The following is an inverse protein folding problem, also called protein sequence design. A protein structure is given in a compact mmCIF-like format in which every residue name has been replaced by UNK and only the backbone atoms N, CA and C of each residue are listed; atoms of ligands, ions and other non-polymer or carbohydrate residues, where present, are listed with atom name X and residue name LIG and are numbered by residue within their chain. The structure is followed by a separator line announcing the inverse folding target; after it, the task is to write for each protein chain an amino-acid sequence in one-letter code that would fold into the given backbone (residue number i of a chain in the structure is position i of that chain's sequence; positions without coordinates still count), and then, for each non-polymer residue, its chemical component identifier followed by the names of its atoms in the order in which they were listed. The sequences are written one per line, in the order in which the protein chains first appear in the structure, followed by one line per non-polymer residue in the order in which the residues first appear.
data_IF_278636813583
#
_entry.id   IF_278636813583
#
_cell.length_a   1.000
_cell.length_b   1.000
_cell.length_c   1.000
_cell.angle_alpha   90.00
_cell.angle_beta   90.00
_cell.angle_gamma   90.00
#
_symmetry.space_group_name_H-M   'P 1'
#
loop_
_entity.id
_entity.type
_entity.pdbx_description
1 polymer ?
#
# COMPACT_ATOMS: atom_id res chain seq x y z
N UNK A 1 -27.29 -1.88 4.35
CA UNK A 1 -26.34 -3.07 3.38
C UNK A 1 -27.84 -3.61 2.28
N UNK A 2 -28.76 -4.05 2.41
CA UNK A 2 -29.71 -4.46 1.65
C UNK A 2 -30.25 -3.56 0.59
N UNK A 3 -30.67 -2.22 1.16
CA UNK A 3 -30.92 -1.25 0.18
C UNK A 3 -29.75 -0.61 -1.31
N UNK A 4 -28.81 -1.06 -0.94
CA UNK A 4 -27.41 -0.96 -2.02
C UNK A 4 -27.68 -2.06 -2.72
N UNK A 5 -28.15 -3.31 -2.13
CA UNK A 5 -27.63 -4.28 -3.17
C UNK A 5 -29.04 -5.09 -3.58
N UNK A 6 -30.06 -4.70 -3.45
CA UNK A 6 -31.23 -4.32 -3.97
C UNK A 6 -31.83 -3.72 -4.87
N UNK A 7 -31.39 -2.32 -4.89
CA UNK A 7 -31.89 -1.44 -5.98
C UNK A 7 -30.76 -1.80 -6.54
N UNK A 8 -31.29 -1.77 -8.43
CA UNK A 8 -30.27 -2.14 -9.02
C UNK A 8 -29.14 -0.75 -9.67
N UNK A 9 -29.63 0.70 -9.53
CA UNK A 9 -28.89 1.45 -9.79
C UNK A 9 -27.99 1.51 -8.85
N UNK A 10 -28.38 1.86 -7.84
CA UNK A 10 -27.37 1.49 -6.36
C UNK A 10 -26.13 0.48 -6.23
N UNK A 11 -26.62 -0.64 -6.73
CA UNK A 11 -25.56 -1.80 -7.47
C UNK A 11 -24.54 -1.02 -8.06
N UNK A 12 -25.74 -0.99 -9.04
CA UNK A 12 -24.13 -0.65 -10.31
C UNK A 12 -23.26 0.51 -9.89
N UNK A 13 -23.65 1.67 -8.95
CA UNK A 13 -23.12 2.39 -8.58
C UNK A 13 -21.65 1.90 -7.40
N UNK A 14 -22.14 1.51 -6.62
CA UNK A 14 -21.34 0.35 -5.48
C UNK A 14 -20.22 -0.26 -6.24
N UNK A 15 -20.62 -1.27 -7.15
CA UNK A 15 -19.45 -2.03 -7.89
C UNK A 15 -18.58 -1.13 -8.71
N UNK A 16 -18.81 0.28 -8.95
CA UNK A 16 -18.23 0.83 -10.26
C UNK A 16 -17.44 1.31 -9.02
N UNK A 17 -17.64 2.02 -7.95
CA UNK A 17 -17.02 2.68 -7.26
C UNK A 17 -15.90 1.76 -6.35
N UNK A 18 -16.30 0.56 -5.91
CA UNK A 18 -15.59 -0.51 -5.44
C UNK A 18 -14.27 -1.01 -6.31
N UNK A 19 -14.94 -0.99 -7.12
CA UNK A 19 -13.33 -1.64 -8.60
C UNK A 19 -12.69 -0.24 -8.99
N UNK A 20 -13.27 1.08 -9.03
CA UNK A 20 -11.85 1.80 -9.02
C UNK A 20 -11.43 1.88 -7.57
N UNK A 21 -11.88 1.77 -6.37
CA UNK A 21 -10.38 1.25 -4.97
C UNK A 21 -10.11 -0.11 -5.21
N UNK A 22 -10.16 -0.63 -5.62
CA UNK A 22 -9.72 -2.03 -6.00
C UNK A 22 -8.21 -1.44 -6.88
N UNK A 23 -8.93 -0.78 -8.16
CA UNK A 23 -7.74 -0.18 -9.42
C UNK A 23 -6.83 0.59 -8.71
N UNK A 24 -6.81 1.40 -8.03
CA UNK A 24 -6.19 2.36 -7.16
C UNK A 24 -5.01 1.88 -6.63
N UNK A 25 -5.74 1.11 -5.68
CA UNK A 25 -4.77 0.20 -4.72
C UNK A 25 -3.70 -1.06 -5.44
N UNK A 26 -4.20 -1.18 -6.44
CA UNK A 26 -3.25 -2.08 -7.58
C UNK A 26 -1.97 -0.89 -8.11
N UNK A 27 -2.70 -0.23 -8.62
CA UNK A 27 -1.72 1.18 -8.94
C UNK A 27 -0.48 1.23 -8.18
N UNK A 28 -0.79 1.49 -6.80
CA UNK A 28 -0.40 1.60 -5.94
C UNK A 28 0.71 0.58 -5.66
N UNK A 29 0.42 -0.55 -5.76
CA UNK A 29 1.50 -1.60 -5.15
C UNK A 29 2.27 -1.95 -6.50
N UNK A 30 2.04 -1.57 -7.56
CA UNK A 30 2.56 -1.30 -8.90
C UNK A 30 3.95 -0.22 -9.25
N UNK A 31 3.18 0.91 -8.47
CA UNK A 31 3.96 2.39 -8.38
C UNK A 31 5.00 1.96 -6.69
N UNK A 32 4.99 1.05 -6.38
CA UNK A 32 5.50 1.24 -4.80
C UNK A 32 6.66 0.42 -5.06
N UNK A 33 6.90 -1.00 -5.79
CA UNK A 33 7.67 -1.93 -6.17
C UNK A 33 8.74 -1.06 -7.05
N UNK A 34 7.92 -0.36 -8.15
CA UNK A 34 8.55 0.22 -9.19
C UNK A 34 9.88 1.62 -8.39
N UNK A 35 9.37 1.87 -7.45
CA UNK A 35 9.71 2.87 -6.62
C UNK A 35 10.92 2.55 -6.41
N UNK A 36 11.00 1.14 -5.68
CA UNK A 36 11.90 0.64 -4.40
C UNK A 36 13.06 -0.02 -4.93
N UNK A 37 12.56 -0.49 -6.17
CA UNK A 37 13.18 -1.16 -7.53
C UNK A 37 14.26 0.27 -8.13
N UNK A 38 13.63 1.23 -8.33
CA UNK A 38 14.73 2.21 -9.11
C UNK A 38 15.31 2.92 -7.97
N UNK A 39 15.47 2.78 -6.73
CA UNK A 39 15.80 3.49 -5.33
C UNK A 39 17.13 2.14 -5.12
N UNK A 40 17.60 1.16 -5.85
CA UNK A 40 18.31 0.47 -5.77
C UNK A 40 17.90 -0.91 -4.93
N UNK A 41 16.79 -0.72 -4.33
CA UNK A 41 16.72 -1.77 -3.34
C UNK A 41 16.68 -3.35 -4.57
N UNK A 42 17.58 -4.27 -3.89
CA UNK A 42 17.96 -5.74 -4.55
C UNK A 42 17.09 -6.64 -4.07
N UNK A 43 16.54 -6.60 -3.03
CA UNK A 43 16.01 -7.66 -2.68
C UNK A 43 14.66 -8.25 -3.43
N UNK A 44 14.16 -9.70 -3.30
CA UNK A 44 12.64 -9.43 -4.23
C UNK A 44 11.75 -8.65 -3.56
N UNK A 45 11.33 -8.18 -4.36
CA UNK A 45 10.15 -7.13 -4.17
C UNK A 45 8.37 -7.75 -4.82
N UNK A 46 8.44 -8.83 -5.57
CA UNK A 46 7.29 -9.76 -5.83
C UNK A 46 5.83 -9.84 -5.15
N UNK A 47 6.37 -9.48 -4.12
CA UNK A 47 5.45 -10.00 -3.01
C UNK A 47 4.59 -9.26 -3.06
N UNK A 48 4.85 -7.81 -3.45
CA UNK A 48 3.99 -6.42 -2.92
C UNK A 48 2.97 -6.45 -4.45
N UNK A 49 3.13 -7.00 -5.30
CA UNK A 49 2.51 -7.41 -6.47
C UNK A 49 1.11 -8.62 -6.73
N UNK A 50 2.10 -9.64 -5.75
CA UNK A 50 1.47 -10.59 -5.61
C UNK A 50 0.73 -10.36 -4.86
N UNK A 51 0.53 -10.18 -3.82
CA UNK A 51 -0.58 -10.02 -2.44
C UNK A 51 -1.57 -8.98 -2.86
N UNK A 52 -3.10 -9.57 -2.41
CA UNK A 52 -3.81 -9.34 -2.72
C UNK A 52 -4.55 -8.14 -1.46
N UNK A 53 -5.19 -7.44 -1.32
CA UNK A 53 -6.26 -6.95 -0.57
C UNK A 53 -5.47 -5.24 -0.38
N UNK A 54 -5.77 -4.75 0.98
CA UNK A 54 -4.99 -2.95 1.43
C UNK A 54 -4.17 -3.39 1.81
N UNK A 55 -3.46 -4.42 2.73
CA UNK A 55 -2.16 -4.51 3.29
C UNK A 55 -1.41 -5.46 2.50
N UNK A 56 0.20 -4.75 3.06
CA UNK A 56 1.36 -5.72 2.41
C UNK A 56 2.22 -5.83 3.61
N UNK A 57 2.42 -7.33 4.08
CA UNK A 57 4.25 -7.16 4.99
C UNK A 57 5.28 -6.75 4.23
N UNK A 58 5.31 -5.82 4.48
CA UNK A 58 6.95 -5.01 3.93
C UNK A 58 8.37 -6.14 4.16
N UNK A 59 8.39 -6.73 4.99
CA UNK A 59 9.76 -7.54 5.24
C UNK A 59 10.44 -6.50 6.26
N UNK A 60 10.11 -5.70 6.43
CA UNK A 60 11.07 -4.51 7.33
C UNK A 60 10.70 -5.22 9.05
N UNK A 61 12.03 -5.54 9.62
CA UNK A 61 11.96 -5.97 11.30
C UNK A 61 11.10 -5.08 11.84
N UNK A 62 11.29 -4.99 13.53
CA UNK A 62 10.33 -4.21 14.47
C UNK A 62 11.15 -2.77 14.38
N UNK A 63 12.22 -3.42 14.47
CA UNK A 63 13.28 -2.24 14.37
C UNK A 63 13.52 -0.78 13.38
N UNK A 64 13.20 -2.02 11.92
CA UNK A 64 13.46 -1.04 10.95
C UNK A 64 11.84 0.00 10.99
N UNK A 65 10.41 -0.82 11.47
CA UNK A 65 9.33 -0.18 11.66
C UNK A 65 9.32 0.98 12.53
N UNK A 66 10.04 1.24 13.54
CA UNK A 66 9.96 2.15 14.60
C UNK A 66 10.89 2.82 14.15
N UNK A 67 11.92 3.07 13.70
CA UNK A 67 13.03 3.78 12.81
C UNK A 67 11.84 4.64 11.48
N UNK A 68 11.28 3.79 10.99
CA UNK A 68 10.30 4.42 10.10
C UNK A 68 9.50 5.65 10.82
N UNK A 69 8.79 5.41 11.84
CA UNK A 69 7.66 5.78 12.79
C UNK A 69 8.73 7.26 13.45
N UNK A 70 9.86 7.06 14.14
CA UNK A 70 10.29 8.06 14.98
C UNK A 70 11.34 9.13 13.66
N UNK A 71 11.81 8.30 13.00
CA UNK A 71 12.90 9.46 12.03
C UNK A 71 11.82 9.90 10.91
N UNK A 72 11.11 9.43 10.05
CA UNK A 72 10.65 9.59 8.75
C UNK A 72 9.08 10.22 8.99
N UNK A 73 8.09 10.16 9.95
CA UNK A 73 6.76 9.84 10.35
C UNK A 73 6.11 8.60 9.83
N UNK A 74 6.65 7.66 9.32
CA UNK A 74 5.81 6.85 8.22
C UNK A 74 5.21 5.78 9.46
N UNK A 75 3.85 5.72 9.99
CA UNK A 75 3.45 4.80 10.37
C UNK A 75 2.67 3.89 9.98
N UNK A 76 3.87 2.44 10.82
CA UNK A 76 2.78 1.37 10.34
C UNK A 76 2.97 0.06 11.47
N UNK A 77 2.27 -0.96 11.48
CA UNK A 77 2.40 -2.16 12.59
C UNK A 77 3.30 -2.55 12.72
N UNK A 78 4.10 -2.78 13.97
CA UNK A 78 5.58 -3.45 14.31
C UNK A 78 5.56 -4.38 13.75
N UNK A 79 5.07 -5.33 13.99
CA UNK A 79 4.74 -6.76 12.58
C UNK A 79 5.25 -6.46 10.89
N UNK A 80 5.64 -5.39 10.59
CA UNK A 80 5.52 -4.92 9.12
C UNK A 80 4.61 -5.21 8.46
N UNK A 81 4.00 -5.01 8.78
CA UNK A 81 2.33 -4.79 8.14
C UNK A 81 2.40 -3.37 7.90
N UNK A 82 2.15 -2.97 6.68
CA UNK A 82 1.74 -1.42 5.57
C UNK A 82 0.28 -1.60 5.32
N UNK A 83 -0.44 -0.50 5.30
CA UNK A 83 -1.59 -0.20 4.76
C UNK A 83 -1.17 0.16 3.09
N UNK A 84 -1.31 -0.27 1.91
CA UNK A 84 -0.92 0.02 0.90
C UNK A 84 -2.17 1.05 0.48
N UNK A 85 -3.59 1.00 0.63
CA UNK A 85 -4.66 1.59 0.74
C UNK A 85 -4.16 3.37 0.91
N UNK A 86 -3.41 3.42 2.28
CA UNK A 86 -2.85 4.65 2.34
C UNK A 86 -1.78 5.37 1.43
N UNK A 87 -1.74 4.83 0.57
CA UNK A 87 -0.65 5.52 -0.16
C UNK A 87 -1.25 6.37 -1.06
N UNK A 88 -0.78 7.21 -1.80
CA UNK A 88 -1.25 7.76 -3.13
C UNK A 88 -0.11 8.94 -3.82
N UNK A 89 -0.57 9.40 -4.80
CA UNK A 89 0.67 10.35 -5.36
C UNK A 89 1.35 11.09 -4.83
N UNK A 90 0.60 12.01 -3.69
CA UNK A 90 1.49 13.20 -2.69
C UNK A 90 2.41 12.21 -1.72
N UNK A 91 2.44 10.87 -1.28
CA UNK A 91 3.02 10.28 -0.46
C UNK A 91 3.70 9.69 -0.84
N UNK A 92 3.83 8.84 -2.34
CA UNK A 92 4.51 7.80 -2.25
C UNK A 92 5.86 7.87 -2.54
N UNK A 93 5.95 8.41 -2.76
CA UNK A 93 8.16 9.38 -2.91
C UNK A 93 8.88 9.23 -1.67
N UNK A 94 8.18 9.88 -0.67
CA UNK A 94 8.62 10.25 0.91
C UNK A 94 8.75 8.63 1.07
N UNK A 95 7.32 7.99 1.63
CA UNK A 95 7.50 6.63 1.58
C UNK A 95 9.00 5.64 1.15
N UNK A 96 8.86 5.73 0.01
CA UNK A 96 9.70 5.13 -0.64
C UNK A 96 11.22 5.13 -0.16
N UNK A 97 11.95 6.79 -0.01
CA UNK A 97 12.72 7.39 0.47
C UNK A 97 13.02 6.79 2.29
N UNK A 98 12.15 6.79 2.87
CA UNK A 98 11.92 6.47 4.23
C UNK A 98 12.10 5.18 4.34
N UNK A 99 11.41 4.23 3.45
CA UNK A 99 11.77 2.71 3.71
C UNK A 99 13.22 2.50 2.85
N UNK A 100 13.60 2.87 2.09
CA UNK A 100 14.81 2.61 1.69
C UNK A 100 16.18 3.17 2.80
N UNK A 101 15.90 4.41 3.38
CA UNK A 101 16.99 4.43 4.10
C UNK A 101 16.93 3.47 5.47
N UNK A 102 15.85 2.88 5.88
CA UNK A 102 15.48 2.15 6.96
C UNK A 102 16.40 0.27 6.84
N UNK A 103 16.13 0.46 5.06
CA UNK A 103 16.15 -1.32 5.30
C UNK A 103 17.76 -1.36 5.10
#
# INVERSE_FOLDING_TARGET
VATVLTTPALRALWERELAGMRERIRAMRERLRAGLQAAGVTQDLAYITRQKGMFSYSGLSTAQMQRLRSEYGVYGVDSGRICVAALNGGNLDAVVRAIVAVM
#
